data_IF_543986577716
#
_entry.id   IF_543986577716
#
_cell.length_a   1.000
_cell.length_b   1.000
_cell.length_c   1.000
_cell.angle_alpha   90.00
_cell.angle_beta   90.00
_cell.angle_gamma   90.00
#
_symmetry.space_group_name_H-M   'P 1'
#
loop_
_entity.id
_entity.type
_entity.pdbx_description
1 polymer ?
#
# COMPACT_ATOMS: atom_id res chain seq x y z
N UNK A 1 17.59 -76.96 -38.35
CA UNK A 1 16.81 -76.13 -38.81
C UNK A 1 17.34 -74.99 -37.58
N UNK A 2 18.15 -73.83 -37.94
CA UNK A 2 18.36 -72.77 -37.30
C UNK A 2 17.21 -71.40 -37.90
N UNK A 3 16.70 -71.57 -36.70
CA UNK A 3 15.66 -70.21 -37.21
C UNK A 3 16.77 -68.80 -37.09
N UNK A 4 17.32 -68.58 -37.59
CA UNK A 4 18.03 -67.26 -37.47
C UNK A 4 16.74 -66.30 -37.54
N UNK A 5 16.68 -65.98 -35.84
CA UNK A 5 15.95 -64.79 -35.31
C UNK A 5 16.22 -63.51 -35.37
N UNK A 6 16.40 -62.79 -36.84
CA UNK A 6 16.54 -61.54 -37.54
C UNK A 6 15.35 -61.04 -36.80
N UNK A 7 15.30 -60.23 -35.81
CA UNK A 7 14.89 -58.95 -35.46
C UNK A 7 14.64 -58.25 -36.37
N UNK A 8 13.42 -57.26 -36.94
CA UNK A 8 13.57 -56.00 -38.09
C UNK A 8 14.21 -54.92 -37.28
N UNK A 9 14.78 -54.35 -37.88
CA UNK A 9 15.74 -53.19 -37.45
C UNK A 9 14.20 -52.35 -36.93
N UNK A 10 14.43 -51.57 -35.79
CA UNK A 10 13.50 -50.62 -34.92
C UNK A 10 13.05 -49.72 -35.80
N UNK A 11 12.52 -49.75 -36.06
CA UNK A 11 12.29 -47.85 -36.68
C UNK A 11 12.68 -46.68 -36.28
N UNK A 12 12.98 -45.60 -36.80
CA UNK A 12 14.08 -44.94 -36.11
C UNK A 12 12.91 -44.07 -34.95
N UNK A 13 11.44 -44.15 -35.60
CA UNK A 13 10.63 -43.38 -34.64
C UNK A 13 10.20 -44.09 -33.55
N UNK A 14 10.55 -45.40 -33.04
CA UNK A 14 10.43 -45.91 -31.97
C UNK A 14 11.62 -45.90 -31.11
N UNK A 15 12.44 -46.01 -31.88
CA UNK A 15 13.94 -45.25 -30.93
C UNK A 15 13.79 -44.22 -30.56
N UNK A 16 13.46 -43.30 -31.54
CA UNK A 16 13.22 -41.47 -30.96
C UNK A 16 12.07 -41.57 -29.73
N UNK A 17 11.18 -42.46 -29.61
CA UNK A 17 10.35 -42.46 -29.07
C UNK A 17 10.52 -43.12 -27.38
N UNK A 18 11.65 -44.10 -27.28
CA UNK A 18 12.00 -44.98 -26.22
C UNK A 18 13.11 -43.99 -25.35
N UNK A 19 13.63 -43.02 -26.07
CA UNK A 19 14.18 -41.75 -24.48
C UNK A 19 13.47 -40.63 -24.52
N UNK A 20 12.49 -40.14 -25.41
CA UNK A 20 11.58 -38.81 -25.43
C UNK A 20 11.02 -39.21 -24.28
N UNK A 21 9.89 -40.12 -24.37
CA UNK A 21 8.73 -40.99 -23.32
C UNK A 21 9.86 -40.72 -21.90
N UNK A 22 10.47 -41.16 -21.31
CA UNK A 22 11.28 -41.01 -20.34
C UNK A 22 11.68 -39.45 -19.91
N UNK A 23 12.14 -38.96 -20.46
CA UNK A 23 12.61 -37.25 -20.62
C UNK A 23 11.41 -36.59 -20.59
N UNK A 24 10.16 -37.03 -21.20
CA UNK A 24 8.85 -36.12 -20.76
C UNK A 24 8.53 -36.24 -19.97
N UNK A 25 8.31 -37.75 -19.20
CA UNK A 25 7.41 -38.06 -18.00
C UNK A 25 8.64 -37.39 -16.98
N UNK A 26 10.21 -36.88 -17.10
CA UNK A 26 11.01 -36.44 -16.06
C UNK A 26 10.90 -35.09 -15.80
N UNK A 27 10.48 -34.62 -17.18
CA UNK A 27 9.73 -32.91 -17.17
C UNK A 27 8.51 -32.86 -16.78
N UNK A 28 7.52 -33.64 -17.00
CA UNK A 28 6.10 -33.08 -16.65
C UNK A 28 6.36 -33.41 -14.80
N UNK A 29 7.01 -34.51 -14.27
CA UNK A 29 7.46 -34.56 -13.38
C UNK A 29 7.65 -33.68 -12.35
N UNK A 30 9.16 -32.99 -12.76
CA UNK A 30 9.36 -31.63 -11.90
C UNK A 30 8.76 -30.28 -12.54
N UNK A 31 7.85 -30.44 -13.22
CA UNK A 31 6.94 -29.21 -13.05
C UNK A 31 6.24 -29.65 -12.38
N UNK A 32 5.06 -30.99 -12.19
CA UNK A 32 4.39 -30.97 -11.38
C UNK A 32 4.77 -30.31 -9.66
N UNK A 33 6.07 -31.05 -9.33
CA UNK A 33 6.40 -30.59 -8.40
C UNK A 33 7.25 -29.47 -8.10
N UNK A 34 7.25 -28.44 -8.99
CA UNK A 34 7.80 -27.32 -9.06
C UNK A 34 6.40 -26.44 -8.39
N UNK A 35 5.42 -26.55 -9.29
CA UNK A 35 3.90 -25.97 -8.90
C UNK A 35 3.88 -26.23 -7.89
N UNK A 36 3.81 -27.64 -7.21
CA UNK A 36 3.95 -28.55 -5.98
C UNK A 36 4.16 -27.53 -5.26
N UNK A 37 5.39 -27.34 -5.11
CA UNK A 37 6.40 -26.75 -3.94
C UNK A 37 6.57 -25.36 -4.47
N UNK A 38 5.90 -24.37 -5.40
CA UNK A 38 5.95 -22.96 -5.39
C UNK A 38 6.06 -22.45 -4.30
N UNK A 39 4.80 -22.64 -3.55
CA UNK A 39 4.79 -21.76 -1.79
C UNK A 39 5.69 -22.13 -1.09
N UNK A 40 6.16 -23.74 -0.95
CA UNK A 40 7.45 -23.73 -0.22
C UNK A 40 8.71 -22.98 -0.17
N UNK A 41 9.03 -23.31 -1.83
CA UNK A 41 10.40 -22.85 -2.03
C UNK A 41 10.09 -20.58 -2.24
N UNK A 42 8.85 -20.49 -2.52
CA UNK A 42 8.49 -18.88 -2.26
C UNK A 42 8.99 -18.74 -0.83
N UNK A 43 8.37 -19.17 0.17
CA UNK A 43 9.08 -19.18 1.54
C UNK A 43 10.19 -19.40 2.05
N UNK A 44 10.97 -20.31 1.10
CA UNK A 44 12.59 -20.73 1.86
C UNK A 44 13.33 -19.14 1.07
N UNK A 45 12.57 -18.71 -0.01
CA UNK A 45 13.26 -17.12 -0.88
C UNK A 45 12.98 -16.11 0.40
N UNK A 46 11.65 -16.03 0.59
CA UNK A 46 11.85 -14.76 1.51
C UNK A 46 12.82 -14.91 2.72
N UNK A 47 12.59 -16.20 3.19
CA UNK A 47 13.98 -16.59 4.37
C UNK A 47 15.39 -15.84 4.24
N UNK A 48 15.35 -15.70 2.77
CA UNK A 48 17.04 -15.09 2.74
C UNK A 48 16.81 -13.61 2.54
N UNK A 49 16.05 -13.18 2.11
CA UNK A 49 15.58 -11.68 1.63
C UNK A 49 15.71 -10.47 2.74
N UNK A 50 16.88 -10.06 2.29
CA UNK A 50 16.97 -8.57 3.35
C UNK A 50 16.97 -6.94 2.49
N UNK A 51 16.34 -6.14 3.13
CA UNK A 51 16.60 -4.76 2.32
C UNK A 51 15.29 -4.94 1.75
N UNK A 52 14.71 -5.65 1.09
CA UNK A 52 12.75 -5.72 0.30
C UNK A 52 11.74 -4.86 1.20
N UNK A 53 10.99 -4.65 0.39
CA UNK A 53 9.96 -3.71 0.37
C UNK A 53 8.85 -4.76 0.72
N UNK A 54 8.09 -4.65 1.74
CA UNK A 54 6.83 -5.39 2.37
C UNK A 54 5.49 -4.48 2.23
N UNK A 55 4.61 -4.84 1.47
CA UNK A 55 2.92 -4.25 1.35
C UNK A 55 2.31 -4.89 1.72
N UNK A 56 1.84 -4.40 2.54
CA UNK A 56 0.19 -5.41 3.09
C UNK A 56 -0.67 -4.06 3.30
N UNK A 57 -2.02 -4.72 2.48
CA UNK A 57 -3.01 -5.04 1.47
C UNK A 57 -2.60 -4.55 0.16
N UNK A 58 -3.86 -5.45 -1.00
CA UNK A 58 -3.84 -5.16 -2.17
C UNK A 58 -5.04 -4.53 -2.23
N UNK A 59 -4.86 -3.87 -2.48
CA UNK A 59 -5.70 -2.60 -3.00
C UNK A 59 -5.59 -1.62 -3.59
N UNK A 60 -6.30 -0.90 -4.63
CA UNK A 60 -5.55 0.22 -5.65
C UNK A 60 -3.99 0.78 -4.92
N UNK A 61 -3.97 1.20 -4.01
CA UNK A 61 -2.98 1.86 -3.74
C UNK A 61 -1.58 0.81 -3.70
N UNK A 62 -1.97 -0.50 -2.93
CA UNK A 62 -0.86 -0.97 -2.94
C UNK A 62 -0.44 -2.05 -4.25
N UNK A 63 -1.44 -2.15 -4.58
CA UNK A 63 -1.04 -2.88 -6.40
C UNK A 63 0.15 -1.29 -7.33
N UNK A 64 -0.52 -0.09 -6.97
CA UNK A 64 0.59 1.09 -7.67
C UNK A 64 1.68 0.99 -7.10
N UNK A 65 1.32 0.77 -5.81
CA UNK A 65 3.06 0.82 -5.01
C UNK A 65 4.20 -0.55 -5.34
N UNK A 66 3.23 -1.70 -5.38
CA UNK A 66 3.93 -2.78 -5.71
C UNK A 66 4.88 -2.62 -7.52
N UNK A 67 3.91 -2.02 -7.86
CA UNK A 67 4.44 -1.48 -9.50
C UNK A 67 5.79 -0.38 -8.94
N UNK A 68 5.43 0.46 -8.69
CA UNK A 68 6.69 1.57 -8.69
C UNK A 68 7.64 1.33 -7.90
N UNK A 69 8.19 0.22 -6.99
CA UNK A 69 8.73 -0.69 -6.33
C UNK A 69 9.73 -1.37 -7.45
N UNK A 70 8.74 -2.42 -7.99
CA UNK A 70 9.57 -3.27 -8.97
C UNK A 70 9.70 -2.76 -10.04
N UNK A 71 9.46 -1.61 -10.40
CA UNK A 71 10.19 -1.06 -11.51
C UNK A 71 11.46 -0.25 -11.60
N UNK A 72 11.39 0.01 -9.89
CA UNK A 72 12.77 0.98 -8.95
C UNK A 72 13.46 -0.32 -8.83
N UNK A 73 13.60 -1.61 -9.36
CA UNK A 73 14.31 -2.73 -9.27
C UNK A 73 14.25 -3.66 -7.62
N UNK A 74 13.54 -2.32 -6.98
CA UNK A 74 13.08 -3.47 -5.46
C UNK A 74 13.04 -5.11 -5.56
N UNK A 75 13.15 -5.78 -4.63
CA UNK A 75 12.58 -7.38 -4.22
C UNK A 75 11.35 -6.62 -3.46
N UNK A 76 9.58 -6.53 -4.09
CA UNK A 76 8.42 -6.64 -3.17
C UNK A 76 7.59 -7.52 -2.80
N UNK A 77 7.26 -7.92 -1.63
CA UNK A 77 6.61 -8.72 -1.10
C UNK A 77 5.22 -8.32 -1.22
N UNK A 78 4.07 -8.85 -1.41
CA UNK A 78 2.48 -8.09 -0.99
C UNK A 78 2.07 -9.29 0.06
N UNK A 79 1.31 -8.78 0.90
CA UNK A 79 0.59 -9.48 1.86
C UNK A 79 -0.82 -9.06 1.74
N UNK A 80 -1.64 -10.15 0.95
CA UNK A 80 -3.29 -9.81 1.03
C UNK A 80 -3.86 -11.20 2.05
N UNK A 81 -4.59 -10.71 2.68
CA UNK A 81 -5.48 -11.72 3.04
C UNK A 81 -6.59 -12.70 2.29
N UNK A 82 -7.40 -11.78 1.59
CA UNK A 82 -8.14 -12.31 0.47
C UNK A 82 -7.53 -13.08 -0.57
N UNK A 83 -8.11 -14.17 -0.54
CA UNK A 83 -7.06 -15.40 -1.91
C UNK A 83 -7.79 -15.48 -3.12
N UNK A 84 -9.16 -14.40 -2.52
CA UNK A 84 -9.67 -14.17 -3.96
C UNK A 84 -9.65 -12.84 -4.86
N UNK A 85 -8.98 -12.50 -3.85
CA UNK A 85 -8.70 -10.42 -4.35
C UNK A 85 -8.32 -10.82 -5.69
N UNK A 86 -9.59 -10.00 -6.59
CA UNK A 86 -9.57 -9.65 -8.27
C UNK A 86 -7.71 -9.18 -8.10
N UNK A 87 -6.81 -8.24 -7.73
CA UNK A 87 -6.26 -7.64 -8.13
C UNK A 87 -4.64 -8.40 -8.12
N UNK A 88 -4.53 -9.49 -7.57
CA UNK A 88 -3.71 -10.90 -7.78
C UNK A 88 -3.33 -11.02 -8.91
N UNK A 89 -4.10 -11.24 -9.45
CA UNK A 89 -3.78 -11.11 -11.72
C UNK A 89 -3.45 -9.99 -12.18
N UNK A 90 -2.73 -8.78 -11.04
CA UNK A 90 -2.74 -7.69 -12.10
C UNK A 90 -0.98 -7.39 -11.43
N UNK A 91 -0.77 -8.11 -10.24
CA UNK A 91 0.97 -7.88 -9.38
C UNK A 91 1.53 -8.28 -10.56
N UNK A 92 2.94 -7.49 -10.93
CA UNK A 92 4.17 -7.63 -11.87
C UNK A 92 4.45 -8.47 -11.60
N UNK A 93 5.52 -9.01 -12.85
CA UNK A 93 6.52 -10.57 -12.67
C UNK A 93 7.12 -9.93 -11.66
N UNK A 94 8.00 -11.06 -10.47
CA UNK A 94 8.82 -10.78 -9.91
C UNK A 94 8.25 -10.57 -8.24
N UNK A 95 7.10 -10.31 -8.21
CA UNK A 95 6.46 -9.33 -6.67
C UNK A 95 6.17 -10.93 -6.31
N UNK A 96 6.03 -11.08 -5.02
CA UNK A 96 6.15 -12.74 -3.85
C UNK A 96 4.94 -11.84 -3.48
N UNK A 97 4.16 -13.03 -3.23
CA UNK A 97 2.93 -13.01 -2.74
C UNK A 97 3.15 -14.09 -1.01
N UNK A 98 2.67 -13.23 -0.20
CA UNK A 98 1.83 -13.74 1.22
C UNK A 98 0.59 -14.00 1.29
N UNK A 99 0.02 -14.89 1.46
CA UNK A 99 -1.50 -14.92 1.82
C UNK A 99 -1.31 -15.08 3.51
N UNK A 100 -2.60 -14.31 4.03
CA UNK A 100 -2.88 -14.17 5.42
C UNK A 100 -2.72 -12.58 5.60
N UNK A 101 -3.31 -12.45 7.24
CA UNK A 101 -3.79 -11.03 7.69
C UNK A 101 -2.59 -10.72 8.12
N UNK A 102 -1.93 -9.32 7.65
CA UNK A 102 -0.79 -8.56 8.07
C UNK A 102 -0.60 -8.34 9.70
N UNK A 103 -1.69 -8.19 9.99
CA UNK A 103 -1.57 -7.95 11.57
C UNK A 103 -0.91 -9.06 12.62
N UNK A 104 -0.90 -10.32 12.11
CA UNK A 104 -0.90 -11.61 12.78
C UNK A 104 1.24 -11.35 12.25
N UNK A 105 1.69 -12.16 13.32
CA UNK A 105 2.82 -11.91 13.92
C UNK A 105 3.41 -13.15 12.51
N UNK A 106 2.92 -14.27 12.23
CA UNK A 106 3.32 -15.20 11.39
C UNK A 106 3.40 -14.61 10.06
N UNK A 107 2.41 -14.08 9.81
CA UNK A 107 2.37 -13.56 8.29
C UNK A 107 3.21 -12.63 8.08
N UNK A 108 3.76 -12.04 8.58
CA UNK A 108 4.58 -10.68 8.87
C UNK A 108 5.88 -11.47 8.78
N UNK A 109 6.34 -12.00 9.47
CA UNK A 109 7.79 -13.16 9.53
C UNK A 109 8.07 -13.79 8.56
N UNK A 110 7.04 -14.66 7.99
CA UNK A 110 6.80 -15.19 6.31
C UNK A 110 7.10 -14.44 5.83
N UNK A 111 6.29 -13.12 5.15
CA UNK A 111 6.96 -11.80 4.71
C UNK A 111 8.52 -11.18 4.75
N UNK A 112 8.95 -11.90 5.88
CA UNK A 112 10.45 -11.21 5.69
C UNK A 112 10.68 -9.90 6.41
N UNK A 113 9.48 -9.57 7.09
CA UNK A 113 9.25 -7.84 7.36
C UNK A 113 10.51 -7.26 8.66
N UNK A 114 10.84 -7.78 9.36
CA UNK A 114 11.71 -7.89 10.38
C UNK A 114 13.48 -7.44 9.49
N UNK A 115 13.07 -8.19 8.02
CA UNK A 115 14.49 -8.23 7.32
C UNK A 115 14.20 -6.70 6.37
N UNK A 116 12.86 -6.26 6.05
CA UNK A 116 12.71 -5.37 5.22
C UNK A 116 13.55 -4.16 5.51
N UNK A 117 13.73 -3.13 4.28
CA UNK A 117 13.97 -1.95 4.41
C UNK A 117 12.48 -1.02 4.83
N UNK A 118 11.46 -1.51 4.17
CA UNK A 118 10.39 -0.57 4.25
C UNK A 118 9.00 -1.58 4.40
N UNK A 119 7.97 -1.11 5.37
CA UNK A 119 7.00 -1.63 5.69
C UNK A 119 5.82 -0.81 5.29
N UNK A 120 4.93 -1.00 4.34
CA UNK A 120 3.98 -0.40 3.89
C UNK A 120 2.54 -1.27 4.02
N UNK A 121 1.69 -0.35 5.30
CA UNK A 121 0.57 -0.93 5.87
C UNK A 121 -0.52 0.45 5.26
N UNK A 122 -0.83 -0.38 4.19
CA UNK A 122 -2.02 0.49 3.39
C UNK A 122 -3.43 -0.15 3.13
N UNK A 123 -3.45 -1.11 4.11
CA UNK A 123 -4.57 -1.92 3.94
C UNK A 123 -6.11 -0.88 4.04
N UNK A 124 -7.49 -1.12 3.42
CA UNK A 124 -8.43 -0.68 3.02
C UNK A 124 -9.19 0.13 4.77
N UNK A 125 -8.29 -0.40 5.72
CA UNK A 125 -8.82 -0.22 7.07
C UNK A 125 -7.94 0.64 7.90
N UNK A 126 -8.18 1.30 8.57
CA UNK A 126 -6.85 2.26 9.41
C UNK A 126 -6.49 1.42 10.61
N UNK A 127 -7.74 0.85 11.52
CA UNK A 127 -7.40 -0.27 12.08
C UNK A 127 -6.45 -1.60 12.23
N UNK A 128 -6.56 -1.95 10.64
CA UNK A 128 -5.45 -2.76 9.92
C UNK A 128 -3.81 -2.40 10.22
N UNK A 129 -3.93 -0.92 9.37
CA UNK A 129 -2.79 -0.27 9.50
C UNK A 129 -1.87 -0.31 10.69
N UNK A 130 -2.86 0.43 11.63
CA UNK A 130 -2.63 0.41 12.98
C UNK A 130 -1.78 -0.73 13.82
N UNK A 131 -2.39 -1.69 13.37
CA UNK A 131 -2.28 -3.18 13.52
C UNK A 131 -1.16 -3.52 13.58
N UNK A 132 -1.17 -3.47 12.11
CA UNK A 132 0.57 -4.17 11.43
C UNK A 132 1.40 -3.19 12.05
N UNK A 133 1.38 -2.09 12.37
CA UNK A 133 2.37 -1.66 12.81
C UNK A 133 2.35 -1.48 14.53
N UNK A 134 1.42 -1.57 14.92
CA UNK A 134 2.08 -1.99 16.54
C UNK A 134 3.00 -3.75 16.12
N UNK A 135 1.92 -4.71 15.97
CA UNK A 135 3.03 -5.92 15.73
C UNK A 135 4.68 -5.61 15.43
N UNK A 136 4.45 -4.90 14.39
CA UNK A 136 5.97 -5.03 13.95
C UNK A 136 6.65 -4.21 15.06
N UNK A 137 5.84 -2.86 15.76
CA UNK A 137 6.75 -2.97 16.80
C UNK A 137 7.26 -3.94 17.91
N UNK A 138 5.88 -4.86 17.98
CA UNK A 138 6.43 -5.48 19.28
C UNK A 138 7.50 -6.64 18.18
N UNK A 139 7.63 -7.33 17.57
CA UNK A 139 8.34 -7.62 16.64
C UNK A 139 9.46 -7.39 16.49
N UNK A 140 9.85 -6.14 16.38
CA UNK A 140 11.40 -5.76 16.88
C UNK A 140 11.70 -5.36 18.02
N UNK A 141 11.42 -5.27 18.96
CA UNK A 141 11.47 -5.01 20.06
C UNK A 141 12.53 -5.50 20.73
N UNK A 142 13.79 -4.55 21.75
CA UNK A 142 14.89 -5.77 21.71
C UNK A 142 15.91 -6.41 20.76
N UNK A 143 15.33 -6.33 19.55
CA UNK A 143 15.77 -7.28 18.60
C UNK A 143 16.98 -5.56 18.32
N UNK A 144 18.31 -6.23 17.94
CA UNK A 144 19.43 -5.85 17.04
C UNK A 144 19.74 -5.83 15.77
N UNK A 145 19.77 -4.88 15.08
CA UNK A 145 20.49 -5.10 13.50
C UNK A 145 19.78 -3.76 12.48
N UNK A 146 19.45 -4.02 11.43
CA UNK A 146 19.69 -2.95 10.19
C UNK A 146 17.75 -1.97 10.71
N UNK A 147 17.48 -0.67 10.57
CA UNK A 147 16.56 -0.08 11.11
C UNK A 147 15.54 -0.31 9.77
N UNK A 148 14.33 -0.99 10.35
CA UNK A 148 13.19 -1.03 9.57
C UNK A 148 12.53 0.00 9.39
N UNK A 149 11.90 0.69 8.33
CA UNK A 149 10.94 1.87 8.03
C UNK A 149 9.48 1.16 7.87
N UNK A 150 8.86 1.57 8.78
CA UNK A 150 7.15 1.20 9.00
C UNK A 150 6.34 2.56 8.57
N UNK A 151 5.80 2.30 7.44
CA UNK A 151 5.07 3.39 6.65
C UNK A 151 3.54 3.39 7.01
N UNK A 152 2.66 3.44 7.89
CA UNK A 152 1.29 3.05 8.06
C UNK A 152 0.20 4.26 7.30
N UNK A 153 -0.82 4.18 6.69
CA UNK A 153 -2.05 4.71 6.15
C UNK A 153 -3.02 4.76 7.44
N UNK A 154 -3.34 6.28 7.70
CA UNK A 154 -4.46 6.77 8.54
C UNK A 154 -5.09 7.73 8.50
N UNK A 155 -6.27 7.42 7.81
CA UNK A 155 -7.23 8.16 7.39
C UNK A 155 -8.16 9.02 8.58
N UNK A 156 -8.68 8.42 9.69
CA UNK A 156 -8.99 8.80 10.56
C UNK A 156 -8.22 9.89 11.16
N UNK A 157 -8.56 10.78 11.90
CA UNK A 157 -7.38 11.84 12.48
C UNK A 157 -7.39 11.62 13.73
N UNK A 158 -8.72 11.03 14.35
CA UNK A 158 -8.88 10.69 16.06
C UNK A 158 -7.62 9.42 15.97
N UNK A 159 -7.20 8.21 15.12
CA UNK A 159 -6.48 7.28 15.65
C UNK A 159 -5.30 7.70 14.99
N UNK A 160 -4.97 8.88 14.37
CA UNK A 160 -3.65 9.46 13.52
C UNK A 160 -3.37 10.32 14.89
N UNK A 161 -4.03 10.52 15.44
CA UNK A 161 -3.92 11.85 16.83
C UNK A 161 -3.33 10.46 18.19
N UNK A 162 -3.78 9.52 18.15
CA UNK A 162 -3.83 8.36 19.31
C UNK A 162 -2.13 7.81 19.37
N UNK A 163 -2.14 7.72 17.83
CA UNK A 163 -1.10 6.59 17.17
C UNK A 163 0.15 7.63 17.36
N UNK A 164 0.37 8.96 17.12
CA UNK A 164 1.10 10.09 17.10
C UNK A 164 2.38 9.57 18.30
N UNK A 165 1.79 9.66 19.27
CA UNK A 165 3.20 8.97 20.28
C UNK A 165 3.56 8.21 19.96
N UNK A 166 3.38 6.92 19.36
CA UNK A 166 4.17 5.29 19.12
C UNK A 166 5.28 6.20 18.19
N UNK A 167 5.13 6.60 17.21
CA UNK A 167 5.75 7.47 16.01
C UNK A 167 7.66 7.61 17.00
N UNK A 168 6.88 8.22 18.39
CA UNK A 168 8.42 9.42 19.04
C UNK A 168 8.98 7.99 19.91
N UNK A 169 7.94 6.90 20.57
CA UNK A 169 8.43 5.95 21.03
C UNK A 169 9.64 5.17 20.36
N UNK A 170 8.93 4.59 18.91
CA UNK A 170 9.50 4.16 18.22
C UNK A 170 10.91 4.38 18.01
N UNK A 171 11.24 5.60 17.27
CA UNK A 171 12.42 6.80 17.45
C UNK A 171 13.30 6.28 18.55
N UNK A 172 12.74 6.51 19.47
CA UNK A 172 13.69 6.63 20.60
C UNK A 172 14.46 5.41 21.23
N UNK A 173 13.37 4.25 20.87
CA UNK A 173 14.02 2.95 21.37
C UNK A 173 14.53 1.33 20.48
N UNK A 174 14.51 2.01 19.14
CA UNK A 174 14.92 0.54 18.63
C UNK A 174 15.14 0.62 17.18
N UNK A 175 14.98 -0.14 16.70
CA UNK A 175 15.21 -0.70 15.07
C UNK A 175 14.17 -0.07 14.09
N UNK A 176 13.23 0.22 15.08
CA UNK A 176 11.45 0.74 13.88
C UNK A 176 11.56 2.32 13.70
N UNK A 177 11.86 2.77 12.90
CA UNK A 177 11.15 3.84 12.40
C UNK A 177 9.49 3.86 11.23
N UNK A 178 8.98 4.41 12.67
CA UNK A 178 7.23 4.27 12.51
C UNK A 178 6.77 5.33 11.87
N UNK A 179 6.13 5.79 10.60
CA UNK A 179 5.56 6.91 10.28
C UNK A 179 4.38 6.69 10.18
N UNK A 180 3.08 7.25 10.38
CA UNK A 180 2.11 7.90 10.05
C UNK A 180 1.67 8.42 9.04
N UNK A 181 0.79 8.47 7.83
CA UNK A 181 0.30 9.36 7.10
C UNK A 181 -1.38 9.48 7.13
N UNK A 182 -1.79 10.97 6.85
CA UNK A 182 -2.88 10.87 6.19
C UNK A 182 -3.20 10.91 4.95
N UNK A 183 -3.79 10.01 3.72
CA UNK A 183 -4.12 9.87 2.48
C UNK A 183 -4.43 10.69 1.96
N UNK A 184 -5.69 11.13 2.53
CA UNK A 184 -6.30 12.40 1.87
C UNK A 184 -5.59 13.72 2.27
N UNK A 185 -5.05 13.92 3.42
CA UNK A 185 -4.15 15.21 3.76
C UNK A 185 -3.26 15.29 2.55
N UNK A 186 -2.49 14.13 2.60
CA UNK A 186 -1.33 13.97 1.48
C UNK A 186 -1.69 14.62 0.39
N UNK A 187 -3.14 14.02 -0.17
CA UNK A 187 -4.00 14.25 -1.79
C UNK A 187 -4.13 15.83 -1.63
N UNK A 188 -4.98 16.42 -0.57
CA UNK A 188 -5.27 17.44 -0.34
C UNK A 188 -4.09 18.65 -0.43
N UNK A 189 -2.98 18.26 -0.06
CA UNK A 189 -1.86 19.16 -0.19
C UNK A 189 -1.09 19.18 -1.25
N UNK A 190 -0.90 18.14 -1.83
CA UNK A 190 -0.48 17.97 -3.09
C UNK A 190 -1.61 18.74 -4.31
N UNK A 191 -2.40 18.89 -4.36
CA UNK A 191 -3.55 19.26 -5.42
C UNK A 191 -3.60 21.24 -4.83
N UNK A 192 -3.44 21.17 -4.07
CA UNK A 192 -3.74 22.71 -3.28
C UNK A 192 -2.24 23.46 -3.98
N UNK A 193 -0.89 22.30 -3.52
CA UNK A 193 0.38 23.08 -4.13
C UNK A 193 0.78 22.78 -5.97
N UNK A 194 -0.19 22.18 -6.46
CA UNK A 194 0.01 21.89 -7.62
C UNK A 194 -0.94 22.76 -8.54
N UNK A 195 -2.18 23.08 -8.13
CA UNK A 195 -2.75 23.83 -8.61
C UNK A 195 -3.15 25.39 -7.51
N UNK A 196 -2.66 26.71 -7.61
CA UNK A 196 -2.19 27.31 -7.15
C UNK A 196 -3.36 28.32 -7.21
N UNK A 197 -4.73 28.02 -6.31
CA UNK A 197 -5.93 28.61 -6.02
C UNK A 197 -5.60 30.11 -5.61
N UNK A 198 -4.50 30.53 -4.67
CA UNK A 198 -4.60 31.50 -4.49
C UNK A 198 -2.96 32.37 -4.95
N UNK A 199 -2.98 31.84 -6.51
CA UNK A 199 -1.80 32.39 -7.38
C UNK A 199 -2.11 33.61 -7.26
N UNK A 200 -1.19 35.06 -6.71
CA UNK A 200 -1.31 35.75 -7.19
C UNK A 200 -2.53 36.90 -6.52
N UNK A 201 -2.30 37.21 -5.32
CA UNK A 201 -3.39 38.14 -4.69
C UNK A 201 -2.50 39.72 -4.26
N UNK A 202 -2.26 40.07 -5.76
CA UNK A 202 -1.78 41.41 -5.70
C UNK A 202 -3.05 42.37 -4.87
N UNK A 203 -3.16 43.00 -3.84
CA UNK A 203 -3.66 44.16 -3.47
C UNK A 203 -5.76 43.32 -3.22
N UNK A 204 -6.28 45.09 -2.15
CA UNK A 204 -7.47 44.82 -1.71
C UNK A 204 -8.81 44.52 -2.69
N UNK A 205 -8.40 44.14 -3.79
CA UNK A 205 -9.73 44.13 -4.62
C UNK A 205 -9.55 42.85 -5.34
N UNK A 206 -9.23 41.78 -5.02
CA UNK A 206 -9.18 39.86 -5.93
C UNK A 206 -10.47 39.39 -5.77
N UNK A 207 -10.87 38.96 -6.30
CA UNK A 207 -12.58 38.72 -6.06
C UNK A 207 -11.85 37.07 -4.91
N UNK A 208 -12.98 36.86 -4.16
CA UNK A 208 -12.68 35.33 -3.35
C UNK A 208 -13.00 34.77 -4.28
N UNK A 209 -11.76 33.37 -4.05
CA UNK A 209 -11.93 32.42 -5.06
C UNK A 209 -13.51 31.44 -4.48
N UNK A 210 -13.88 31.23 -5.33
CA UNK A 210 -15.33 29.96 -5.70
C UNK A 210 -14.70 28.94 -5.99
N UNK A 211 -14.91 27.87 -4.77
CA UNK A 211 -14.67 26.09 -5.06
C UNK A 211 -15.61 25.74 -5.57
N UNK A 212 -15.39 24.75 -6.27
CA UNK A 212 -16.53 23.43 -6.00
C UNK A 212 -16.21 22.07 -5.95
N UNK A 213 -16.53 21.28 -4.87
CA UNK A 213 -15.90 20.00 -4.83
C UNK A 213 -17.20 19.00 -5.02
N UNK A 214 -16.57 18.44 -6.16
CA UNK A 214 -17.83 17.25 -6.16
C UNK A 214 -17.27 15.87 -5.61
N UNK A 215 -18.30 15.28 -4.59
CA UNK A 215 -17.91 14.23 -4.15
C UNK A 215 -17.79 14.65 -2.11
N UNK A 216 -18.70 13.88 -1.55
CA UNK A 216 -18.43 13.74 -0.34
C UNK A 216 -17.31 13.14 0.91
N UNK A 217 -16.35 12.80 0.18
CA UNK A 217 -15.19 11.72 0.33
C UNK A 217 -14.23 11.88 1.29
N UNK A 218 -13.08 11.79 1.92
CA UNK A 218 -12.06 12.07 2.80
C UNK A 218 -11.28 12.87 2.05
N UNK A 219 -10.64 13.11 0.43
CA UNK A 219 -10.42 13.91 0.18
C UNK A 219 -11.07 15.53 -0.05
N UNK A 220 -11.89 15.52 -0.27
CA UNK A 220 -12.78 16.67 -0.17
C UNK A 220 -13.26 17.39 0.85
N UNK A 221 -13.31 16.37 2.10
CA UNK A 221 -13.00 17.31 3.47
C UNK A 221 -11.64 17.60 3.82
N UNK A 222 -10.13 16.76 3.71
CA UNK A 222 -9.44 17.22 3.79
C UNK A 222 -8.80 18.32 3.28
N UNK A 223 -9.74 18.57 1.86
CA UNK A 223 -9.12 19.48 0.66
C UNK A 223 -10.03 20.75 1.43
N UNK A 224 -11.17 20.64 1.96
CA UNK A 224 -11.82 22.09 2.36
C UNK A 224 -11.09 22.39 3.50
N UNK A 225 -11.05 21.30 4.53
CA UNK A 225 -10.04 21.91 5.43
C UNK A 225 -8.96 22.69 5.61
N UNK A 226 -8.08 21.82 4.72
CA UNK A 226 -6.71 22.71 4.34
C UNK A 226 -7.01 24.27 3.75
N UNK A 227 -7.81 24.37 2.67
CA UNK A 227 -8.38 25.41 1.81
C UNK A 227 -8.77 26.69 3.00
N UNK A 228 -9.88 26.06 4.24
CA UNK A 228 -10.16 26.94 5.09
C UNK A 228 -8.89 27.74 5.87
N UNK A 229 -8.08 26.60 6.79
CA UNK A 229 -7.25 27.11 7.19
C UNK A 229 -5.79 28.15 6.87
N UNK A 230 -5.77 27.48 5.60
CA UNK A 230 -4.77 28.19 4.57
C UNK A 230 -5.48 29.78 4.16
N UNK A 231 -6.67 29.69 3.92
CA UNK A 231 -6.94 31.17 3.76
C UNK A 231 -7.13 31.78 5.45
N UNK A 232 -7.64 31.42 6.00
CA UNK A 232 -7.75 31.94 7.39
C UNK A 232 -6.16 32.67 7.81
N UNK A 233 -4.81 32.14 7.20
CA UNK A 233 -3.63 32.05 8.22
C UNK A 233 -3.11 33.00 6.71
N UNK A 234 -3.08 33.75 5.56
CA UNK A 234 -3.00 34.39 4.80
C UNK A 234 -4.10 35.59 4.74
N UNK A 235 -5.00 35.87 5.17
CA UNK A 235 -6.42 36.50 5.12
C UNK A 235 -6.62 37.13 6.58
N UNK A 236 -5.37 37.23 7.60
CA UNK A 236 -5.63 37.17 8.70
C UNK A 236 -6.71 38.92 9.13
N UNK A 237 -6.15 39.90 8.28
CA UNK A 237 -6.48 41.08 8.22
C UNK A 237 -7.68 41.31 6.94
N UNK A 238 -7.98 40.23 6.58
CA UNK A 238 -9.30 40.59 5.27
C UNK A 238 -10.84 39.67 6.08
N UNK A 239 -11.70 40.66 6.06
CA UNK A 239 -13.08 40.19 6.28
C UNK A 239 -13.02 39.04 4.84
N UNK A 240 -13.09 38.42 4.71
CA UNK A 240 -13.54 37.34 3.52
C UNK A 240 -13.78 35.89 3.86
N UNK A 241 -14.38 34.87 3.80
CA UNK A 241 -13.96 33.79 3.70
C UNK A 241 -14.27 33.28 2.15
N UNK A 242 -14.07 32.36 2.19
CA UNK A 242 -13.53 31.04 0.89
C UNK A 242 -14.76 30.75 0.61
N UNK A 243 -15.35 31.15 -0.71
CA UNK A 243 -16.88 30.82 -1.02
C UNK A 243 -16.26 29.27 -1.74
N UNK A 244 -17.08 27.95 -1.23
CA UNK A 244 -17.11 26.61 -1.47
C UNK A 244 -18.49 26.02 -1.80
N UNK A 245 -18.73 25.12 -3.10
CA UNK A 245 -19.93 24.46 -2.92
C UNK A 245 -19.57 23.60 -3.10
N UNK A 246 -19.80 22.28 -1.97
CA UNK A 246 -19.96 20.58 -1.82
C UNK A 246 -21.03 20.04 -2.81
N UNK A 247 -20.92 20.03 -3.61
CA UNK A 247 -21.60 18.75 -4.73
C UNK A 247 -21.62 16.85 -4.36
N UNK A 248 -22.56 16.79 -3.38
CA UNK A 248 -22.62 15.16 -3.35
C UNK A 248 -24.02 14.86 -2.84
N UNK A 249 -24.16 13.48 -2.91
CA UNK A 249 -25.22 12.65 -2.01
C UNK A 249 -25.18 13.02 -0.22
N UNK A 250 -26.51 13.54 0.19
CA UNK A 250 -26.00 13.88 1.44
C UNK A 250 -25.27 15.17 2.18
N UNK A 251 -25.13 16.00 0.70
CA UNK A 251 -23.78 16.65 1.11
C UNK A 251 -24.25 17.51 2.69
N UNK A 252 -25.61 17.79 3.22
CA UNK A 252 -25.55 18.26 4.45
C UNK A 252 -25.26 17.98 5.82
N UNK A 253 -25.37 16.67 5.81
CA UNK A 253 -25.02 15.58 6.48
C UNK A 253 -23.46 15.58 6.40
N UNK A 254 -22.75 15.51 5.26
CA UNK A 254 -21.49 15.50 5.54
C UNK A 254 -20.90 16.65 6.04
N UNK A 255 -21.16 18.12 5.39
CA UNK A 255 -20.92 19.01 6.31
C UNK A 255 -21.00 19.27 7.87
N UNK A 256 -22.00 19.23 8.13
CA UNK A 256 -22.31 19.14 9.61
C UNK A 256 -21.51 18.14 10.15
N UNK A 257 -21.19 16.68 9.84
CA UNK A 257 -19.77 15.85 10.16
C UNK A 257 -18.55 16.58 10.08
N UNK A 258 -18.00 17.90 9.21
CA UNK A 258 -16.98 17.90 9.30
C UNK A 258 -16.86 19.03 10.10
N UNK A 259 -17.84 20.01 10.20
CA UNK A 259 -17.72 21.28 10.64
C UNK A 259 -17.66 20.73 12.48
N UNK A 260 -18.36 19.68 13.16
CA UNK A 260 -18.22 19.57 14.04
C UNK A 260 -17.19 18.88 14.34
N UNK A 261 -16.12 18.18 13.43
CA UNK A 261 -14.66 17.53 13.55
C UNK A 261 -13.68 18.56 13.53
N UNK A 262 -13.82 19.80 12.73
CA UNK A 262 -13.21 20.97 12.30
C UNK A 262 -13.96 22.39 12.21
N UNK A 263 -14.01 22.63 13.78
CA UNK A 263 -14.59 24.22 13.45
C UNK A 263 -13.95 25.28 12.40
N UNK A 264 -12.71 24.68 12.55
CA UNK A 264 -11.89 25.90 11.61
C UNK A 264 -13.08 26.30 10.02
N UNK A 265 -13.47 24.95 9.84
CA UNK A 265 -14.11 24.84 8.46
C UNK A 265 -15.44 26.60 8.62
N UNK A 266 -15.60 26.61 9.24
CA UNK A 266 -16.60 27.68 9.17
C UNK A 266 -16.03 28.94 9.66
N UNK A 267 -14.75 29.22 9.77
CA UNK A 267 -14.01 30.63 9.98
C UNK A 267 -13.37 30.34 8.87
N UNK A 268 -12.82 30.03 8.26
CA UNK A 268 -12.71 30.27 6.69
C UNK A 268 -13.31 29.89 5.30
N UNK A 269 -14.15 29.50 5.54
CA UNK A 269 -15.37 28.80 4.35
C UNK A 269 -16.71 29.59 4.53
N UNK A 270 -17.10 29.71 3.31
CA UNK A 270 -18.66 30.09 3.14
C UNK A 270 -18.79 28.89 2.28
N UNK A 271 -19.78 27.92 2.67
CA UNK A 271 -20.10 26.34 2.11
C UNK A 271 -21.05 26.03 1.62
#
# INVERSE_FOLDING_TARGET
VLESNVTPPTPWPLVAARYAAPLLAAYTAVKALTVLFAEQLQALRLRFWRGHVVVCGLGQRGLRLAHAFQEAADRVVVIEADAHNRLLGALPEGVSRVAGDARHREVLARAGAGRARLVLAVCGEDGVNAGVARQLDEMLRGDVGRSVTCVAALADPELYALMRPQELRARAKGRLRLEFFNPAATAAARLLNEVPLFGHLPGTDAPVPHVVLVGGGSVAQALLSRLAHRWAEQNETQAGRVRATLVAPAADECLGRWQIRDPGLSVGCEI
#
